data_IF_542521679249
#
_entry.id   IF_542521679249
#
_cell.length_a   1.000
_cell.length_b   1.000
_cell.length_c   1.000
_cell.angle_alpha   90.00
_cell.angle_beta   90.00
_cell.angle_gamma   90.00
#
_symmetry.space_group_name_H-M   'P 1'
#
loop_
_entity.id
_entity.type
_entity.pdbx_description
1 polymer ?
#
# COMPACT_ATOMS: atom_id res chain seq x y z
N UNK A 1 1.60 9.13 6.30
CA UNK A 1 3.48 9.26 6.05
C UNK A 1 3.64 8.70 7.59
N UNK A 2 2.99 9.83 8.73
CA UNK A 2 3.72 8.88 10.17
C UNK A 2 3.45 7.47 10.55
N UNK A 3 2.37 7.51 10.35
CA UNK A 3 1.99 5.86 10.03
C UNK A 3 2.83 4.37 9.48
N UNK A 4 3.36 5.41 8.36
CA UNK A 4 4.64 4.48 7.54
C UNK A 4 5.93 4.40 7.66
N UNK A 5 6.44 5.82 8.48
CA UNK A 5 7.48 5.31 9.00
C UNK A 5 7.42 4.47 10.06
N UNK A 6 6.63 4.66 11.30
CA UNK A 6 6.33 4.03 12.31
C UNK A 6 6.42 2.21 12.29
N UNK A 7 6.03 2.03 10.78
CA UNK A 7 5.93 0.75 10.37
C UNK A 7 6.80 0.45 10.09
N UNK A 8 8.10 0.85 8.68
CA UNK A 8 9.39 0.90 8.89
C UNK A 8 10.29 0.78 9.92
N UNK A 9 10.33 1.78 10.88
CA UNK A 9 11.09 1.66 11.60
C UNK A 9 10.84 0.23 12.59
N UNK A 10 9.82 -0.28 12.83
CA UNK A 10 9.38 -1.50 13.35
C UNK A 10 10.27 -2.96 12.67
N UNK A 11 9.60 -2.53 11.49
CA UNK A 11 9.95 -3.73 10.49
C UNK A 11 11.75 -3.48 10.23
N UNK A 12 12.10 -2.59 10.14
CA UNK A 12 13.44 -2.32 10.29
C UNK A 12 14.25 -3.16 11.99
N UNK A 13 13.92 -3.10 12.85
CA UNK A 13 14.31 -3.34 14.34
C UNK A 13 13.98 -5.25 14.14
N UNK A 14 12.75 -5.74 13.82
CA UNK A 14 12.63 -6.87 13.43
C UNK A 14 13.53 -7.59 12.63
N UNK A 15 13.35 -7.23 11.47
CA UNK A 15 14.54 -7.74 10.62
C UNK A 15 15.84 -7.55 11.22
N UNK A 16 16.61 -6.60 11.72
CA UNK A 16 17.66 -6.60 12.37
C UNK A 16 17.67 -7.82 13.27
N UNK A 17 16.33 -8.03 14.21
CA UNK A 17 16.66 -8.84 15.54
C UNK A 17 17.02 -9.88 14.62
N UNK A 18 16.27 -10.28 13.84
CA UNK A 18 16.25 -11.79 13.12
C UNK A 18 17.32 -12.08 12.59
N UNK A 19 17.47 -11.03 11.63
CA UNK A 19 19.31 -10.86 10.68
C UNK A 19 20.47 -11.43 12.10
N UNK A 20 20.38 -11.05 13.32
CA UNK A 20 21.81 -11.53 14.02
C UNK A 20 21.07 -12.98 14.73
N UNK A 21 19.89 -13.37 14.44
CA UNK A 21 19.67 -14.90 14.95
C UNK A 21 19.91 -15.81 13.99
N UNK A 22 19.67 -15.54 13.02
CA UNK A 22 20.42 -16.20 12.11
C UNK A 22 21.87 -16.09 11.40
N UNK A 23 22.87 -16.75 11.67
CA UNK A 23 24.16 -16.87 11.16
C UNK A 23 23.72 -16.77 9.54
N UNK A 24 24.06 -15.66 9.12
CA UNK A 24 23.85 -15.04 7.39
C UNK A 24 24.66 -15.43 6.82
N UNK A 25 25.23 -17.13 7.01
CA UNK A 25 26.52 -17.59 6.55
C UNK A 25 26.77 -16.80 5.31
N UNK A 26 28.32 -16.14 5.05
CA UNK A 26 29.35 -15.78 4.20
C UNK A 26 28.15 -15.63 3.18
N UNK A 27 27.67 -14.49 2.91
CA UNK A 27 27.45 -13.76 1.44
C UNK A 27 28.46 -14.46 0.38
N UNK A 28 28.33 -15.82 -0.40
CA UNK A 28 28.74 -16.27 -0.84
C UNK A 28 28.85 -14.92 -2.09
N UNK A 29 29.93 -14.44 -2.21
CA UNK A 29 30.34 -12.89 -3.11
C UNK A 29 30.34 -13.67 -4.68
N UNK A 30 29.04 -13.94 -5.13
CA UNK A 30 28.92 -14.44 -6.68
C UNK A 30 30.07 -13.45 -7.08
N UNK A 31 30.78 -14.20 -7.57
CA UNK A 31 31.96 -13.15 -8.52
C UNK A 31 31.36 -12.23 -9.88
N UNK A 32 30.59 -11.53 -9.30
CA UNK A 32 30.44 -10.45 -9.55
C UNK A 32 31.09 -9.51 -10.16
N UNK A 33 31.70 -8.69 -11.02
CA UNK A 33 32.77 -7.70 -11.06
C UNK A 33 32.80 -6.63 -9.69
N UNK A 34 33.76 -6.81 -9.09
CA UNK A 34 33.34 -5.50 -7.77
C UNK A 34 33.59 -4.18 -8.52
N UNK A 35 32.64 -3.70 -8.74
CA UNK A 35 32.46 -2.43 -9.38
C UNK A 35 32.36 -1.57 -8.04
N UNK A 36 33.28 -0.56 -8.19
CA UNK A 36 33.83 0.62 -7.54
C UNK A 36 32.39 1.31 -6.99
N UNK A 37 31.98 0.79 -5.33
CA UNK A 37 31.07 1.97 -4.60
C UNK A 37 30.25 2.54 -5.35
N UNK A 38 31.40 3.82 -5.58
CA UNK A 38 31.51 5.13 -6.34
C UNK A 38 30.48 5.01 -7.48
N UNK A 39 30.78 3.94 -8.38
CA UNK A 39 29.99 3.35 -9.48
C UNK A 39 28.73 2.99 -9.62
N UNK A 40 28.59 2.03 -8.42
CA UNK A 40 27.25 1.80 -8.42
C UNK A 40 25.92 2.77 -7.61
N UNK A 41 26.95 3.77 -6.99
CA UNK A 41 26.12 5.10 -6.66
C UNK A 41 25.67 5.68 -7.87
N UNK A 42 26.59 6.03 -8.70
CA UNK A 42 26.71 7.09 -9.91
C UNK A 42 25.36 6.25 -10.62
N UNK A 43 25.63 5.31 -10.54
CA UNK A 43 24.47 3.85 -11.68
C UNK A 43 23.14 4.04 -11.24
N UNK A 44 22.86 4.46 -9.87
CA UNK A 44 21.32 4.08 -8.96
C UNK A 44 20.67 5.21 -9.04
N UNK A 45 21.64 6.96 -9.31
CA UNK A 45 20.74 8.44 -8.92
C UNK A 45 19.59 7.91 -10.25
N UNK A 46 20.27 8.13 -10.99
CA UNK A 46 18.40 7.99 -12.45
C UNK A 46 17.43 7.13 -11.68
N UNK A 47 17.45 5.70 -11.45
CA UNK A 47 16.42 5.45 -10.25
C UNK A 47 16.09 5.95 -9.19
N UNK A 48 16.85 6.74 -8.33
CA UNK A 48 16.45 7.13 -7.07
C UNK A 48 16.06 8.80 -6.76
N UNK A 49 15.82 9.01 -8.68
CA UNK A 49 15.68 10.36 -8.95
C UNK A 49 13.74 10.03 -9.17
N UNK A 50 13.75 9.05 -9.19
CA UNK A 50 12.15 8.51 -10.02
C UNK A 50 10.94 8.93 -8.55
N UNK A 51 11.55 8.61 -7.28
CA UNK A 51 10.37 9.06 -6.52
C UNK A 51 10.55 10.52 -5.84
N UNK A 52 11.63 10.82 -6.44
CA UNK A 52 11.53 12.21 -6.13
C UNK A 52 10.99 13.58 -7.00
N UNK A 53 10.68 12.78 -8.44
CA UNK A 53 10.20 13.53 -9.48
C UNK A 53 8.80 13.30 -8.93
N UNK A 54 8.60 11.85 -8.72
CA UNK A 54 6.89 11.67 -8.56
C UNK A 54 6.26 12.52 -7.54
N UNK A 55 6.94 11.84 -6.42
CA UNK A 55 6.36 12.90 -4.80
C UNK A 55 6.98 14.10 -4.70
N UNK A 56 8.05 14.56 -5.54
CA UNK A 56 8.15 16.45 -5.35
C UNK A 56 7.45 17.14 -6.08
N UNK A 57 7.06 16.41 -7.37
CA UNK A 57 5.73 16.90 -8.18
C UNK A 57 4.48 17.01 -7.91
N UNK A 58 4.32 16.10 -7.10
CA UNK A 58 2.12 15.62 -6.21
C UNK A 58 2.63 16.85 -5.50
N UNK A 59 3.37 16.86 -4.47
CA UNK A 59 3.55 17.68 -2.88
C UNK A 59 4.17 19.02 -3.20
N UNK A 60 4.61 19.05 -4.02
CA UNK A 60 4.68 20.65 -4.91
C UNK A 60 3.42 21.05 -5.50
N UNK A 61 2.47 20.64 -5.96
CA UNK A 61 1.80 21.02 -6.40
C UNK A 61 1.47 21.53 -8.02
N UNK A 62 2.61 20.63 -8.34
CA UNK A 62 2.74 20.63 -9.80
C UNK A 62 2.33 20.06 -10.59
N UNK A 63 2.13 18.87 -10.35
CA UNK A 63 1.63 17.87 -10.85
C UNK A 63 0.48 17.01 -10.41
N UNK A 64 -0.70 16.44 -10.87
CA UNK A 64 -1.59 15.88 -10.33
C UNK A 64 -0.96 14.58 -10.29
N UNK A 65 -1.57 13.52 -9.44
CA UNK A 65 -0.96 11.77 -9.22
C UNK A 65 -0.93 11.55 -10.61
N UNK A 66 -1.83 11.24 -11.72
CA UNK A 66 -1.84 11.35 -13.17
C UNK A 66 -0.96 11.49 -14.09
N UNK A 67 -0.65 12.68 -14.00
CA UNK A 67 0.47 13.59 -14.35
C UNK A 67 1.88 13.23 -14.17
N UNK A 68 1.91 12.76 -12.79
CA UNK A 68 2.99 12.60 -12.40
C UNK A 68 3.54 11.41 -12.96
N UNK A 69 2.44 9.98 -12.98
CA UNK A 69 2.73 8.92 -13.46
C UNK A 69 3.12 9.06 -15.01
N UNK A 70 2.61 9.96 -15.56
CA UNK A 70 2.49 10.35 -17.08
C UNK A 70 4.19 10.40 -17.49
N UNK A 71 4.38 11.66 -16.59
CA UNK A 71 6.03 11.67 -16.45
C UNK A 71 7.13 11.10 -15.66
N UNK A 72 6.80 9.83 -15.10
CA UNK A 72 7.90 8.78 -14.46
C UNK A 72 7.72 7.61 -15.76
N UNK A 73 6.45 7.91 -16.34
CA UNK A 73 6.60 7.01 -17.70
C UNK A 73 7.49 7.31 -18.42
N UNK A 74 7.82 8.59 -19.22
CA UNK A 74 8.61 9.63 -20.07
C UNK A 74 9.92 9.32 -19.73
N UNK A 75 10.18 9.64 -18.73
CA UNK A 75 11.77 9.32 -17.82
C UNK A 75 11.74 8.15 -17.41
N UNK A 76 11.26 7.30 -17.04
CA UNK A 76 11.61 5.93 -17.35
C UNK A 76 11.94 4.99 -18.88
N UNK A 77 11.22 5.90 -19.81
CA UNK A 77 11.80 5.53 -21.08
C UNK A 77 13.09 6.28 -21.54
N UNK A 78 13.39 7.38 -20.92
CA UNK A 78 14.41 8.18 -21.44
C UNK A 78 15.84 7.30 -20.79
N UNK A 79 15.47 6.79 -19.54
CA UNK A 79 16.23 6.48 -18.85
C UNK A 79 17.29 4.99 -19.55
N UNK A 80 15.99 4.33 -19.65
CA UNK A 80 16.13 2.97 -20.29
C UNK A 80 16.85 3.02 -21.02
N UNK A 81 16.75 4.06 -22.54
CA UNK A 81 17.41 4.20 -23.60
C UNK A 81 18.56 4.70 -23.55
N UNK A 82 18.60 5.64 -22.98
CA UNK A 82 20.12 6.96 -22.77
C UNK A 82 20.94 6.51 -21.89
N UNK A 83 20.82 6.15 -20.65
CA UNK A 83 21.25 5.88 -19.44
C UNK A 83 21.90 4.49 -19.17
N UNK A 84 20.48 3.70 -19.43
CA UNK A 84 21.11 2.04 -19.26
C UNK A 84 20.98 1.09 -20.14
N UNK A 85 20.64 1.92 -21.42
CA UNK A 85 20.55 1.33 -22.61
C UNK A 85 20.38 -0.23 -23.16
N UNK A 86 19.05 -0.49 -21.95
CA UNK A 86 18.76 -1.80 -21.90
C UNK A 86 17.69 -2.10 -22.72
N UNK A 87 16.54 -0.94 -22.99
CA UNK A 87 15.37 -0.91 -23.33
C UNK A 87 15.61 -0.71 -25.34
N UNK A 88 15.16 -2.45 -25.36
CA UNK A 88 15.11 -2.02 -26.99
C UNK A 88 13.44 -2.05 -27.53
N UNK A 89 13.38 -2.02 -28.14
CA UNK A 89 11.83 -1.74 -29.17
C UNK A 89 11.14 -3.25 -28.76
N UNK A 90 11.62 -4.67 -28.94
CA UNK A 90 11.01 -5.73 -28.32
C UNK A 90 10.57 -5.74 -26.93
N UNK A 91 11.34 -5.26 -26.16
CA UNK A 91 11.56 -5.31 -24.66
C UNK A 91 10.11 -4.40 -24.33
N UNK A 92 10.46 -2.95 -24.79
CA UNK A 92 9.38 -1.81 -24.75
C UNK A 92 8.03 -2.26 -24.91
N UNK A 93 7.85 -2.95 -26.34
CA UNK A 93 6.39 -3.35 -27.02
C UNK A 93 5.83 -4.53 -25.81
N UNK A 94 7.09 -5.18 -25.25
CA UNK A 94 6.59 -6.28 -24.24
C UNK A 94 6.02 -5.85 -23.31
N UNK A 95 6.26 -5.02 -22.44
CA UNK A 95 6.42 -4.17 -21.50
C UNK A 95 4.72 -3.16 -21.83
N UNK A 96 4.98 -2.58 -22.69
CA UNK A 96 3.19 -2.26 -22.74
C UNK A 96 2.34 -2.78 -23.00
N UNK A 97 2.62 -4.32 -23.67
CA UNK A 97 1.50 -5.26 -23.62
C UNK A 97 1.03 -6.01 -22.33
N UNK A 98 1.89 -6.10 -21.64
CA UNK A 98 2.18 -6.53 -20.01
C UNK A 98 1.12 -5.68 -19.24
N UNK A 99 1.46 -4.26 -19.40
CA UNK A 99 0.45 -3.34 -18.83
C UNK A 99 -0.56 -3.15 -19.25
N UNK A 100 -0.91 -3.00 -20.39
CA UNK A 100 -2.10 -3.26 -21.32
C UNK A 100 -2.89 -4.00 -20.71
N UNK A 101 -3.19 -5.39 -20.40
CA UNK A 101 -3.36 -6.72 -19.71
C UNK A 101 -3.79 -6.36 -18.84
N UNK A 102 -3.02 -5.66 -18.16
CA UNK A 102 -3.18 -5.73 -16.59
C UNK A 102 -4.27 -4.45 -16.45
N UNK A 103 -4.21 -3.27 -17.04
CA UNK A 103 -4.74 -2.00 -16.74
C UNK A 103 -6.28 -2.65 -17.10
N UNK A 104 -6.36 -3.28 -18.29
CA UNK A 104 -8.08 -3.81 -19.18
C UNK A 104 -8.20 -4.86 -17.94
N UNK A 105 -7.81 -5.72 -17.17
CA UNK A 105 -8.45 -6.19 -15.88
C UNK A 105 -8.30 -5.26 -15.02
N UNK A 106 -7.95 -4.78 -14.48
CA UNK A 106 -8.10 -3.77 -13.28
C UNK A 106 -9.13 -2.67 -13.45
N UNK A 107 -9.33 -2.11 -14.26
CA UNK A 107 -10.48 -1.40 -14.76
C UNK A 107 -12.26 -1.96 -14.90
N UNK A 108 -11.67 -2.60 -15.40
CA UNK A 108 -13.46 -3.79 -15.28
C UNK A 108 -13.36 -4.30 -13.93
N UNK A 109 -12.65 -4.83 -13.30
CA UNK A 109 -12.25 -4.64 -11.96
C UNK A 109 -13.10 -3.52 -11.18
N UNK A 110 -12.46 -2.35 -11.55
CA UNK A 110 -13.05 -1.16 -10.71
C UNK A 110 -14.46 -0.74 -10.90
N UNK A 111 -14.57 -0.65 -12.41
CA UNK A 111 -15.89 -0.28 -13.31
C UNK A 111 -17.14 -1.03 -12.14
N UNK A 112 -17.06 -2.45 -12.28
CA UNK A 112 -18.10 -3.40 -11.68
C UNK A 112 -18.08 -2.88 -10.06
N UNK A 113 -17.03 -2.65 -9.29
CA UNK A 113 -17.04 -2.08 -7.96
C UNK A 113 -17.56 -0.95 -8.04
N UNK A 114 -17.84 0.43 -8.67
CA UNK A 114 -18.25 1.21 -8.95
C UNK A 114 -19.66 1.58 -8.97
N UNK A 115 -19.90 0.63 -9.97
CA UNK A 115 -21.61 -0.19 -10.16
C UNK A 115 -22.27 -0.52 -8.86
N UNK A 116 -21.44 -1.79 -8.37
CA UNK A 116 -21.92 -2.18 -6.91
C UNK A 116 -21.97 -1.32 -5.73
N UNK A 117 -21.17 0.12 -5.79
CA UNK A 117 -21.04 0.77 -4.92
C UNK A 117 -22.84 1.65 -5.08
N UNK A 118 -22.49 2.16 -6.33
CA UNK A 118 -24.10 2.69 -6.33
C UNK A 118 -25.16 1.99 -6.17
N UNK A 119 -25.17 0.71 -6.16
CA UNK A 119 -26.12 0.01 -6.22
C UNK A 119 -26.63 0.29 -4.94
N UNK A 120 -25.18 0.23 -3.41
CA UNK A 120 -25.52 0.22 -1.98
C UNK A 120 -25.78 1.87 -1.65
N UNK A 121 -25.62 2.31 -2.36
CA UNK A 121 -25.73 3.62 -1.96
C UNK A 121 -27.15 4.15 -2.04
N UNK A 122 -27.67 3.70 -3.51
CA UNK A 122 -29.50 3.72 -4.10
C UNK A 122 -30.13 2.85 -2.98
N UNK A 123 -29.68 1.45 -2.36
CA UNK A 123 -30.53 1.26 -1.23
C UNK A 123 -30.24 1.38 0.01
N UNK A 124 -29.55 2.58 0.21
CA UNK A 124 -29.74 3.51 1.53
C UNK A 124 -28.73 2.23 2.43
N UNK A 125 -27.55 2.30 1.93
CA UNK A 125 -26.88 0.86 3.01
C UNK A 125 -26.13 1.58 3.94
N UNK A 126 -25.51 2.99 3.60
CA UNK A 126 -24.65 3.03 4.66
C UNK A 126 -25.94 3.67 5.76
N UNK A 127 -26.90 4.66 5.60
CA UNK A 127 -28.34 4.96 6.34
C UNK A 127 -28.90 3.83 7.56
N UNK A 128 -28.61 2.46 6.81
CA UNK A 128 -29.17 1.18 7.56
C UNK A 128 -27.85 0.91 8.57
N UNK A 129 -27.04 0.70 8.24
CA UNK A 129 -25.45 0.70 8.65
C UNK A 129 -25.76 1.22 10.03
N UNK A 130 -25.59 2.40 9.73
CA UNK A 130 -25.85 3.68 10.93
C UNK A 130 -26.62 3.84 11.54
N UNK A 131 -27.81 3.01 11.87
CA UNK A 131 -28.86 2.80 12.44
C UNK A 131 -28.74 1.64 13.00
N UNK A 132 -28.00 0.64 12.71
CA UNK A 132 -27.54 -0.31 13.00
C UNK A 132 -26.95 -0.30 14.22
N UNK A 133 -25.56 0.29 13.85
CA UNK A 133 -24.37 0.75 14.89
C UNK A 133 -25.00 1.53 15.88
N UNK A 134 -25.87 2.47 15.60
CA UNK A 134 -26.39 3.44 16.51
C UNK A 134 -27.25 2.39 17.67
N UNK A 135 -28.10 1.81 17.05
CA UNK A 135 -28.68 0.74 18.15
C UNK A 135 -27.75 -0.42 19.00
N UNK A 136 -26.92 -0.30 18.56
CA UNK A 136 -25.87 -1.18 18.91
C UNK A 136 -24.68 -0.91 20.04
N UNK A 137 -24.59 0.24 19.51
CA UNK A 137 -23.12 0.91 20.51
C UNK A 137 -23.04 2.90 19.83
N UNK A 138 -23.08 3.68 21.19
CA UNK A 138 -22.67 5.16 21.09
C UNK A 138 -21.40 4.69 20.81
N UNK A 139 -20.65 3.83 20.98
CA UNK A 139 -18.80 4.10 21.62
C UNK A 139 -17.87 4.41 19.93
N UNK A 140 -17.69 5.11 20.16
CA UNK A 140 -16.84 5.48 18.64
C UNK A 140 -15.21 4.30 18.69
N UNK A 141 -14.78 3.64 20.06
CA UNK A 141 -14.13 2.75 20.05
C UNK A 141 -14.51 1.65 19.43
N UNK A 142 -15.88 1.01 19.90
CA UNK A 142 -16.40 -0.05 19.41
C UNK A 142 -16.73 0.00 17.67
N UNK A 143 -16.53 1.22 17.13
CA UNK A 143 -17.01 1.31 15.68
C UNK A 143 -15.65 0.68 15.58
N UNK A 144 -14.57 1.63 15.35
CA UNK A 144 -13.44 1.45 15.28
C UNK A 144 -12.78 0.15 14.89
N UNK A 145 -13.32 -0.79 15.95
CA UNK A 145 -12.82 -1.91 16.28
C UNK A 145 -13.27 -2.75 14.77
N UNK A 146 -14.73 -2.55 15.04
CA UNK A 146 -15.36 -3.48 13.93
C UNK A 146 -15.17 -2.92 12.07
N UNK A 147 -15.18 -1.42 12.08
CA UNK A 147 -14.62 -1.56 10.90
C UNK A 147 -13.01 -1.50 10.81
N UNK A 148 -12.06 -1.76 11.65
CA UNK A 148 -10.47 -2.70 11.39
C UNK A 148 -11.05 -4.46 10.79
N UNK A 149 -12.15 -4.91 11.95
CA UNK A 149 -12.07 -6.22 11.41
C UNK A 149 -12.60 -6.38 10.19
N UNK A 150 -13.71 -5.57 10.29
CA UNK A 150 -14.12 -6.19 8.37
C UNK A 150 -13.17 -5.28 7.26
N UNK A 151 -12.42 -4.30 7.53
CA UNK A 151 -11.72 -4.15 6.80
C UNK A 151 -10.30 -5.01 6.39
N UNK A 152 -9.96 -5.67 7.45
CA UNK A 152 -8.70 -6.97 6.98
C UNK A 152 -9.45 -8.10 6.63
N UNK A 153 -10.44 -8.50 6.65
CA UNK A 153 -10.98 -9.35 6.46
C UNK A 153 -11.36 -9.04 4.88
N UNK A 154 -11.82 -8.14 4.56
CA UNK A 154 -12.02 -7.65 3.17
C UNK A 154 -10.68 -7.42 2.36
N UNK A 155 -9.40 -7.09 2.88
CA UNK A 155 -8.34 -6.96 2.27
C UNK A 155 -7.53 -8.69 2.04
N UNK A 156 -8.04 -9.32 2.73
CA UNK A 156 -7.85 -10.74 2.43
C UNK A 156 -8.41 -11.35 1.04
N UNK A 157 -9.45 -11.04 0.75
CA UNK A 157 -10.39 -11.36 0.01
C UNK A 157 -10.23 -10.66 -1.66
N UNK A 158 -10.09 -9.32 -1.21
CA UNK A 158 -10.45 -8.02 -2.53
C UNK A 158 -8.98 -7.24 -2.54
N UNK A 159 -8.75 -6.92 -3.89
CA UNK A 159 -7.37 -6.16 -3.87
C UNK A 159 -7.97 -4.75 -3.40
N UNK A 160 -6.56 -4.30 -3.15
CA UNK A 160 -6.63 -3.22 -2.29
C UNK A 160 -7.56 -1.60 -2.85
N UNK A 161 -7.10 -1.32 -4.05
CA UNK A 161 -7.55 -0.29 -4.73
C UNK A 161 -9.06 -0.50 -4.86
N UNK A 162 -9.57 -2.09 -5.37
CA UNK A 162 -10.98 -2.18 -5.31
C UNK A 162 -12.08 -2.07 -4.38
N UNK A 163 -10.99 -2.63 -2.94
CA UNK A 163 -11.47 -2.27 -1.72
C UNK A 163 -11.85 -1.01 -1.09
N UNK A 164 -10.93 -0.39 -1.42
CA UNK A 164 -11.15 1.44 -1.21
C UNK A 164 -12.42 1.90 -1.90
N UNK A 165 -12.36 1.81 -3.29
CA UNK A 165 -13.08 1.75 -4.19
C UNK A 165 -14.59 1.88 -3.90
N UNK A 166 -15.01 0.75 -3.60
CA UNK A 166 -16.13 0.02 -2.51
C UNK A 166 -16.50 0.14 -1.46
N UNK A 167 -15.64 0.72 -0.43
CA UNK A 167 -16.36 0.45 0.91
C UNK A 167 -15.43 2.21 1.12
N UNK A 168 -15.53 3.03 0.79
CA UNK A 168 -15.36 4.42 1.24
C UNK A 168 -16.71 4.76 0.70
N UNK A 169 -17.21 4.82 0.24
CA UNK A 169 -18.75 5.76 0.00
C UNK A 169 -19.71 5.09 0.94
N UNK A 170 -19.55 3.96 1.91
CA UNK A 170 -20.16 3.40 2.76
C UNK A 170 -19.74 3.77 3.89
N UNK A 171 -18.55 3.69 3.94
CA UNK A 171 -18.12 3.81 5.43
C UNK A 171 -17.65 5.57 5.94
N UNK A 172 -17.62 6.40 4.71
CA UNK A 172 -17.58 7.92 4.66
C UNK A 172 -18.29 8.05 5.91
N UNK A 173 -19.78 7.76 5.55
CA UNK A 173 -20.70 8.35 6.63
C UNK A 173 -21.59 7.93 7.89
N UNK A 174 -20.72 6.22 8.18
CA UNK A 174 -20.64 5.76 9.01
C UNK A 174 -19.81 6.75 10.33
N UNK A 175 -18.42 6.56 9.66
CA UNK A 175 -17.22 7.21 10.05
C UNK A 175 -17.80 9.01 10.94
N UNK A 176 -18.31 9.71 10.19
CA UNK A 176 -18.76 10.66 9.61
C UNK A 176 -19.84 11.17 11.56
N UNK A 177 -21.06 9.96 11.06
CA UNK A 177 -21.55 10.04 12.06
C UNK A 177 -21.03 9.69 13.80
N UNK A 178 -20.03 9.28 14.04
CA UNK A 178 -18.96 9.13 14.83
C UNK A 178 -17.89 9.56 15.52
N UNK A 179 -18.14 11.46 14.67
CA UNK A 179 -17.06 12.12 14.38
C UNK A 179 -15.63 11.37 14.13
N UNK A 180 -15.65 10.74 13.23
CA UNK A 180 -14.62 9.81 12.71
C UNK A 180 -14.26 10.86 11.39
N UNK A 181 -13.08 11.63 11.04
CA UNK A 181 -12.96 12.58 9.85
C UNK A 181 -12.27 11.46 8.28
N UNK A 182 -12.86 11.73 7.64
CA UNK A 182 -12.18 11.08 6.20
C UNK A 182 -10.53 10.63 6.23
N UNK A 183 -9.69 11.38 5.90
CA UNK A 183 -8.63 11.37 6.74
C UNK A 183 -8.15 10.35 7.50
N UNK A 184 -8.56 9.73 8.88
CA UNK A 184 -8.36 9.39 9.61
C UNK A 184 -9.09 8.11 8.98
N UNK A 185 -10.48 7.57 8.36
CA UNK A 185 -10.52 6.86 7.66
C UNK A 185 -9.90 6.16 6.49
N UNK A 186 -9.63 7.32 5.61
CA UNK A 186 -8.80 6.88 4.55
C UNK A 186 -7.12 6.10 5.40
N UNK A 187 -6.54 6.86 6.15
CA UNK A 187 -5.36 6.43 6.83
C UNK A 187 -5.58 4.74 7.31
N UNK A 188 -6.78 4.48 8.27
CA UNK A 188 -7.50 3.36 8.47
C UNK A 188 -7.31 2.04 7.42
N UNK A 189 -8.50 2.52 6.15
CA UNK A 189 -8.52 1.50 5.25
C UNK A 189 -7.05 1.11 4.73
N UNK A 190 -6.17 2.35 4.32
CA UNK A 190 -4.77 1.24 4.00
C UNK A 190 -3.71 1.29 4.78
N UNK A 191 -4.05 0.96 5.84
CA UNK A 191 -3.19 0.33 6.98
C UNK A 191 -3.90 -1.46 6.66
N UNK A 192 -5.26 -1.27 6.96
CA UNK A 192 -5.86 -2.42 7.37
C UNK A 192 -6.03 -3.81 5.74
N UNK A 193 -5.80 -2.62 4.85
CA UNK A 193 -5.60 -3.91 3.35
C UNK A 193 -4.86 -4.28 2.89
N UNK A 194 -3.22 -3.10 3.63
CA UNK A 194 -2.51 -3.60 3.88
C UNK A 194 -1.99 -4.96 3.92
N UNK A 195 -2.54 -5.28 5.80
CA UNK A 195 -2.28 -6.28 6.39
C UNK A 195 -3.12 -7.44 4.71
N UNK A 196 -4.13 -7.07 4.82
CA UNK A 196 -4.87 -8.07 3.81
C UNK A 196 -3.66 -8.45 2.75
N UNK A 197 -3.28 -7.68 1.84
CA UNK A 197 -2.51 -7.90 0.71
C UNK A 197 -1.41 -8.95 1.62
N UNK A 198 -0.92 -9.27 2.65
CA UNK A 198 0.25 -10.02 2.98
C UNK A 198 -0.74 -11.27 3.52
N UNK A 199 -1.72 -11.15 3.59
CA UNK A 199 -2.09 -12.43 4.58
C UNK A 199 -3.54 -13.15 3.37
N UNK A 200 -3.27 -14.36 3.26
CA UNK A 200 -4.05 -15.68 2.37
C UNK A 200 -5.63 -15.25 2.39
N UNK A 201 -6.24 -15.46 1.69
CA UNK A 201 -6.16 -16.31 0.27
C UNK A 201 -5.94 -15.29 -0.74
N UNK A 202 -6.13 -13.86 -0.93
CA UNK A 202 -5.45 -12.83 -1.78
C UNK A 202 -4.14 -12.69 -2.05
N UNK A 203 -3.68 -12.29 -0.54
CA UNK A 203 -1.82 -12.21 -0.57
C UNK A 203 -1.08 -12.01 -1.87
N UNK A 204 -1.23 -10.71 -2.49
CA UNK A 204 -0.41 -10.77 -3.99
C UNK A 204 0.66 -10.33 -3.52
N UNK A 205 1.49 -9.84 -2.34
CA UNK A 205 2.14 -9.05 -2.06
C UNK A 205 2.86 -10.50 -1.57
N UNK A 206 2.70 -11.33 -0.92
CA UNK A 206 3.13 -12.37 -0.45
C UNK A 206 3.60 -13.24 -1.57
N UNK A 207 2.64 -13.38 -2.26
CA UNK A 207 3.18 -14.34 -3.56
C UNK A 207 4.26 -14.32 -4.68
N UNK A 208 4.15 -12.23 -4.57
CA UNK A 208 5.33 -12.06 -5.01
C UNK A 208 6.30 -12.05 -4.39
N UNK A 209 6.49 -12.17 -3.38
CA UNK A 209 7.75 -12.23 -2.65
C UNK A 209 8.62 -13.78 -2.25
N UNK A 210 7.80 -14.73 -2.41
CA UNK A 210 7.77 -16.04 -2.78
C UNK A 210 8.26 -16.59 -4.39
N UNK A 211 7.57 -15.69 -5.00
CA UNK A 211 8.82 -15.77 -6.67
C UNK A 211 10.06 -15.40 -6.90
N UNK A 212 9.99 -13.84 -6.42
CA UNK A 212 11.11 -13.31 -6.26
C UNK A 212 12.15 -13.75 -5.46
N UNK A 213 11.90 -14.77 -3.73
CA UNK A 213 13.14 -15.27 -3.20
C UNK A 213 12.98 -16.10 -3.53
N UNK A 214 12.30 -17.46 -3.96
CA UNK A 214 12.36 -18.68 -4.44
C UNK A 214 11.77 -19.67 -3.33
N UNK A 215 11.76 -19.23 -2.73
CA UNK A 215 10.55 -20.00 -1.60
C UNK A 215 9.64 -20.61 -1.10
N UNK A 216 9.11 -21.41 -0.45
CA UNK A 216 7.82 -22.01 -0.25
C UNK A 216 6.99 -21.37 0.54
N UNK A 217 5.69 -21.70 0.22
CA UNK A 217 4.76 -20.31 1.54
C UNK A 217 4.79 -21.28 2.78
N UNK A 218 5.31 -22.37 3.44
CA UNK A 218 5.50 -22.79 4.71
C UNK A 218 6.53 -22.12 5.19
N UNK A 219 7.90 -21.81 4.19
CA UNK A 219 8.78 -21.75 4.71
C UNK A 219 8.72 -19.90 5.09
N UNK A 220 8.03 -18.96 4.14
CA UNK A 220 7.99 -17.71 4.48
C UNK A 220 6.56 -17.02 5.52
N UNK A 221 5.71 -17.69 5.08
CA UNK A 221 4.66 -17.57 6.37
C UNK A 221 4.68 -17.42 7.82
N UNK A 222 5.68 -18.12 8.82
CA UNK A 222 6.18 -17.98 10.25
C UNK A 222 7.09 -16.29 10.36
N UNK A 223 8.18 -16.01 9.46
CA UNK A 223 8.33 -14.62 9.69
C UNK A 223 6.91 -13.52 9.18
N UNK A 224 6.21 -13.76 8.30
CA UNK A 224 5.39 -12.93 7.66
C UNK A 224 4.60 -12.42 8.91
N UNK A 225 3.84 -13.93 9.58
CA UNK A 225 2.71 -13.44 10.68
C UNK A 225 3.45 -12.96 11.48
N UNK A 226 4.63 -12.92 12.11
CA UNK A 226 5.33 -12.36 12.97
C UNK A 226 5.65 -10.61 12.48
N UNK A 227 5.61 -10.51 11.47
CA UNK A 227 5.96 -9.39 11.34
C UNK A 227 4.39 -8.58 11.18
N UNK A 228 3.42 -9.34 10.89
CA UNK A 228 1.81 -8.80 10.78
C UNK A 228 1.58 -8.79 12.37
N UNK A 229 1.95 -9.46 13.31
CA UNK A 229 1.57 -9.74 14.77
C UNK A 229 2.41 -8.18 15.40
N UNK A 230 3.71 -8.27 15.15
CA UNK A 230 4.52 -7.34 15.83
C UNK A 230 5.09 -6.11 15.18
N UNK A 231 4.50 -5.64 14.34
CA UNK A 231 4.81 -4.22 13.49
C UNK A 231 3.58 -3.89 12.84
N UNK A 232 2.58 -4.53 11.63
CA UNK A 232 1.82 -4.18 11.14
C UNK A 232 0.47 -3.75 12.50
N UNK A 233 -0.16 -4.70 13.39
CA UNK A 233 -1.38 -4.85 14.13
C UNK A 233 -1.07 -3.20 14.91
N UNK A 234 0.27 -3.49 15.63
CA UNK A 234 0.45 -2.39 16.75
C UNK A 234 0.08 -1.02 16.23
N UNK A 235 1.07 -0.64 14.79
CA UNK A 235 0.83 0.00 14.16
C UNK A 235 -0.45 0.78 13.45
N UNK A 236 -1.48 -0.40 12.97
CA UNK A 236 -2.79 -0.53 12.51
C UNK A 236 -3.55 0.21 14.22
N UNK A 237 -3.48 -0.41 15.10
CA UNK A 237 -4.24 -0.12 16.34
C UNK A 237 -4.00 1.00 16.95
N UNK A 238 -2.59 1.50 17.12
CA UNK A 238 -2.08 3.02 17.30
C UNK A 238 -2.91 3.91 16.16
N UNK A 239 -2.77 3.98 15.26
CA UNK A 239 -3.56 4.97 13.76
C UNK A 239 -5.04 5.07 13.97
N UNK A 240 -5.39 3.78 14.55
CA UNK A 240 -6.70 3.77 14.92
C UNK A 240 -7.30 4.64 16.36
N UNK A 241 -6.72 4.60 17.01
CA UNK A 241 -6.83 4.92 18.79
C UNK A 241 -6.60 6.46 18.54
N UNK A 242 -5.12 7.22 17.81
CA UNK A 242 -4.62 7.78 18.12
C UNK A 242 -4.78 8.72 16.42
N UNK A 243 -5.43 9.76 16.44
CA UNK A 243 -5.43 10.48 15.07
C UNK A 243 -4.88 11.59 15.01
N UNK A 244 -4.18 11.81 15.69
CA UNK A 244 -2.63 12.63 15.50
C UNK A 244 -2.00 12.24 14.63
N UNK A 245 -1.84 10.72 15.12
CA UNK A 245 -0.73 9.82 13.45
C UNK A 245 -1.31 9.58 12.14
N UNK A 246 -2.41 9.94 12.25
CA UNK A 246 -2.52 10.32 10.56
C UNK A 246 -3.30 12.06 10.19
N UNK A 247 -3.11 13.03 11.23
CA UNK A 247 -4.17 14.07 10.68
C UNK A 247 -3.00 15.25 11.25
N UNK A 248 -1.51 14.61 12.28
CA UNK A 248 -0.64 16.22 12.69
C UNK A 248 0.15 16.45 11.13
N UNK A 249 0.43 15.48 10.13
CA UNK A 249 0.77 16.12 8.82
C UNK A 249 -0.33 17.02 7.87
N UNK A 250 -1.36 16.47 7.76
CA UNK A 250 -2.35 17.05 7.03
C UNK A 250 -2.78 18.62 7.66
N UNK A 251 -2.52 18.87 9.27
CA UNK A 251 -2.96 19.63 9.95
C UNK A 251 -1.74 20.95 9.91
N UNK A 252 -0.65 19.89 10.07
CA UNK A 252 0.43 20.88 9.92
C UNK A 252 0.38 21.81 8.54
N UNK A 253 0.20 21.10 7.35
CA UNK A 253 0.03 21.84 6.30
C UNK A 253 -1.37 22.68 5.98
N UNK A 254 -2.28 22.72 6.62
CA UNK A 254 -3.49 23.18 6.79
C UNK A 254 -4.57 22.75 5.78
N UNK A 255 -4.54 21.23 5.21
CA UNK A 255 -4.68 20.28 4.59
C UNK A 255 -6.53 19.78 5.24
N UNK A 256 -6.17 19.36 6.82
CA UNK A 256 -7.56 18.80 7.97
C UNK A 256 -7.90 19.77 8.97
#
# INVERSE_FOLDING_TARGET
>A
VIPAFLLMFLLSVINIRDARRFDTGTIVEADAPKKSKAKLWVSSIPALMMPVIILGGIYGGIFTASEAAAVAVCVCIIIGLLVYRNLNFKSFMGALRESSSSIGSIMLMIFFCLLLSQCFVLLKLPEQLIAMFMSFTDSKIVVLLCINVFLLFLGMIVNDGTAVVLCAPILLPLCQAYGIGGVQLAALMVMNLSIGGLTPPYASILYLGMRVCDVSFEEIMPPIIKLIVFAYLPVTIATTYIPELSLFLPRLFGLA
#
